data_IF_996005957963
#
_entry.id   IF_996005957963
#
_cell.length_a   1.000
_cell.length_b   1.000
_cell.length_c   1.000
_cell.angle_alpha   90.00
_cell.angle_beta   90.00
_cell.angle_gamma   90.00
#
_symmetry.space_group_name_H-M   'P 1'
#
loop_
_entity.id
_entity.type
_entity.pdbx_description
1 polymer ?
#
# COMPACT_ATOMS: atom_id res chain seq x y z
N UNK A 1 -23.20 -12.22 2.13
CA UNK A 1 -23.03 -11.08 1.78
C UNK A 1 -21.28 -11.50 2.73
N UNK A 2 -21.11 -12.22 3.94
CA UNK A 2 -19.87 -12.81 4.37
C UNK A 2 -18.99 -13.44 2.80
N UNK A 3 -19.78 -14.40 2.39
CA UNK A 3 -19.67 -15.37 1.55
C UNK A 3 -18.70 -14.78 -0.12
N UNK A 4 -19.65 -13.82 0.18
CA UNK A 4 -19.74 -13.15 -1.61
C UNK A 4 -18.31 -12.32 -0.53
N UNK A 5 -18.07 -11.05 0.24
CA UNK A 5 -16.80 -11.05 0.39
C UNK A 5 -15.73 -11.83 0.44
N UNK A 6 -15.45 -12.87 1.20
CA UNK A 6 -14.67 -14.34 0.81
C UNK A 6 -14.40 -14.23 -0.56
N UNK A 7 -15.31 -14.36 -1.75
CA UNK A 7 -15.31 -14.82 -2.90
C UNK A 7 -14.61 -13.49 -3.71
N UNK A 8 -14.43 -12.29 -3.49
CA UNK A 8 -13.96 -11.41 -4.03
C UNK A 8 -12.54 -11.40 -3.34
N UNK A 9 -12.37 -11.36 -2.31
CA UNK A 9 -11.08 -11.83 -1.82
C UNK A 9 -10.10 -12.45 -1.97
N UNK A 10 -10.92 -13.71 -2.51
CA UNK A 10 -9.87 -15.03 -2.67
C UNK A 10 -9.62 -14.70 -4.19
N UNK A 11 -10.18 -14.31 -5.22
CA UNK A 11 -9.87 -13.53 -6.61
C UNK A 11 -8.82 -12.92 -6.44
N UNK A 12 -8.46 -11.52 -5.57
CA UNK A 12 -8.05 -10.87 -5.44
C UNK A 12 -6.63 -11.18 -4.74
N UNK A 13 -6.46 -12.13 -4.41
CA UNK A 13 -5.01 -13.01 -3.67
C UNK A 13 -4.49 -13.68 -5.02
N UNK A 14 -5.58 -14.68 -5.57
CA UNK A 14 -5.15 -15.39 -6.56
C UNK A 14 -4.52 -14.11 -8.05
N UNK A 15 -5.15 -13.41 -7.88
CA UNK A 15 -4.06 -11.86 -8.94
C UNK A 15 -3.24 -11.53 -8.20
N UNK A 16 -3.06 -11.51 -7.16
CA UNK A 16 -1.55 -11.37 -6.23
C UNK A 16 -0.86 -12.04 -6.52
N UNK A 17 -1.09 -13.37 -6.13
CA UNK A 17 -0.06 -14.90 -6.55
C UNK A 17 0.03 -14.93 -7.62
N UNK A 18 -0.27 -14.22 -8.96
CA UNK A 18 0.28 -14.50 -10.47
C UNK A 18 0.96 -13.27 -10.67
N UNK A 19 0.64 -12.12 -10.00
CA UNK A 19 1.42 -11.18 -10.18
C UNK A 19 2.90 -10.69 -8.86
N UNK A 20 2.90 -12.01 -8.11
CA UNK A 20 3.46 -11.66 -6.91
C UNK A 20 5.10 -11.66 -7.00
N UNK A 21 5.79 -11.83 -7.94
CA UNK A 21 7.31 -11.48 -8.59
C UNK A 21 7.44 -10.03 -8.82
N UNK A 22 6.18 -9.53 -9.39
CA UNK A 22 6.29 -7.98 -10.10
C UNK A 22 5.88 -7.03 -8.80
N UNK A 23 4.95 -7.51 -8.19
CA UNK A 23 4.98 -6.71 -6.78
C UNK A 23 6.05 -6.96 -5.82
N UNK A 24 6.17 -7.85 -5.35
CA UNK A 24 7.56 -7.91 -4.68
C UNK A 24 8.55 -7.33 -4.77
N UNK A 25 9.25 -7.13 -6.34
CA UNK A 25 10.11 -6.68 -6.08
C UNK A 25 10.27 -5.02 -6.62
N UNK A 26 8.68 -4.49 -7.12
CA UNK A 26 8.51 -3.51 -7.13
C UNK A 26 8.03 -2.87 -5.25
N UNK A 27 7.73 -3.38 -4.71
CA UNK A 27 7.33 -3.36 -3.43
C UNK A 27 8.95 -3.00 -2.75
N UNK A 28 9.52 -3.68 -2.93
CA UNK A 28 10.75 -3.81 -2.29
C UNK A 28 12.10 -3.08 -2.49
N UNK A 29 12.13 -3.12 -3.66
CA UNK A 29 13.29 -2.39 -4.24
C UNK A 29 13.44 -1.29 -3.65
N UNK A 30 12.64 -0.59 -3.42
CA UNK A 30 13.18 1.23 -2.78
C UNK A 30 12.88 1.31 -1.20
N UNK A 31 12.32 0.56 -0.71
CA UNK A 31 12.08 0.31 0.73
C UNK A 31 13.97 -0.47 1.38
N UNK A 32 14.40 -1.38 0.63
CA UNK A 32 15.34 -2.14 0.90
C UNK A 32 16.84 -1.11 0.59
N UNK A 33 16.44 -0.01 -0.67
CA UNK A 33 17.71 0.91 -0.98
C UNK A 33 17.58 1.74 0.39
N UNK A 34 16.55 2.40 0.48
CA UNK A 34 16.86 2.93 1.74
C UNK A 34 16.94 2.33 3.16
N UNK A 35 17.07 1.55 3.39
CA UNK A 35 17.61 0.63 4.67
C UNK A 35 18.84 0.20 4.37
N UNK A 36 19.25 0.02 3.03
CA UNK A 36 20.96 -0.64 2.75
C UNK A 36 21.49 1.07 2.67
N UNK A 37 21.14 1.74 2.21
CA UNK A 37 21.64 3.24 2.45
C UNK A 37 21.94 4.11 4.06
N UNK A 38 20.59 3.81 4.51
CA UNK A 38 20.75 4.40 6.01
C UNK A 38 21.47 2.83 7.23
N UNK A 39 21.21 1.84 6.62
CA UNK A 39 21.58 1.19 7.89
C UNK A 39 23.09 0.57 7.67
N UNK A 40 23.69 0.65 6.14
CA UNK A 40 24.99 0.32 6.19
C UNK A 40 26.02 1.67 6.25
N UNK A 41 25.47 2.81 5.60
CA UNK A 41 25.87 4.26 5.30
C UNK A 41 26.00 4.81 6.57
N UNK A 42 24.64 4.87 7.07
CA UNK A 42 24.45 5.61 8.25
C UNK A 42 24.62 5.06 9.49
N UNK A 43 24.14 3.88 9.83
CA UNK A 43 24.02 3.38 11.34
C UNK A 43 24.76 2.60 11.97
N UNK A 44 26.08 2.71 11.26
CA UNK A 44 27.53 2.47 11.75
C UNK A 44 28.38 3.50 12.12
N UNK A 45 28.03 4.62 11.95
CA UNK A 45 28.57 5.76 11.86
C UNK A 45 28.43 6.60 13.07
N UNK A 46 27.13 6.63 12.76
CA UNK A 46 26.47 7.95 13.84
C UNK A 46 25.38 7.02 14.23
N UNK A 47 25.09 7.40 15.88
CA UNK A 47 25.52 7.17 16.99
C UNK A 47 24.29 8.42 17.38
N UNK A 48 23.13 8.51 17.64
CA UNK A 48 22.38 9.59 18.17
C UNK A 48 21.89 8.85 19.63
N UNK A 49 23.26 9.42 20.30
CA UNK A 49 22.95 9.37 21.79
C UNK A 49 23.03 7.76 21.99
N UNK A 50 22.12 7.44 22.95
CA UNK A 50 22.67 5.93 23.39
C UNK A 50 21.63 4.67 22.30
N UNK A 51 20.64 5.11 21.11
CA UNK A 51 20.02 4.58 20.40
C UNK A 51 20.67 5.06 18.78
N UNK A 52 20.29 3.31 18.05
CA UNK A 52 20.46 3.50 16.80
C UNK A 52 19.73 4.32 15.90
N UNK A 53 20.40 5.06 15.36
CA UNK A 53 19.67 5.72 14.04
C UNK A 53 18.72 4.96 13.22
N UNK A 54 18.76 3.48 13.26
CA UNK A 54 17.57 3.16 12.48
C UNK A 54 16.47 2.84 12.88
N UNK A 55 16.97 2.61 14.42
CA UNK A 55 15.36 2.47 15.24
C UNK A 55 14.68 3.78 15.10
N UNK A 56 15.12 4.86 15.19
CA UNK A 56 14.13 6.01 13.70
C UNK A 56 13.88 6.12 12.96
N UNK A 57 14.34 5.73 11.77
CA UNK A 57 14.10 5.95 10.47
C UNK A 57 13.21 4.56 10.17
N UNK A 58 13.43 3.66 10.23
CA UNK A 58 12.81 2.02 10.04
C UNK A 58 11.20 1.84 10.19
N UNK A 59 10.41 2.39 11.11
CA UNK A 59 9.10 3.14 11.22
C UNK A 59 8.66 3.70 10.77
N UNK A 60 9.08 4.75 10.05
CA UNK A 60 8.71 5.64 9.16
C UNK A 60 8.47 4.98 7.89
N UNK A 61 9.73 4.26 6.86
CA UNK A 61 9.96 3.45 5.97
C UNK A 61 8.89 2.40 5.95
N UNK A 62 8.61 1.74 7.27
CA UNK A 62 7.43 0.75 7.52
C UNK A 62 6.77 1.60 7.11
N UNK A 63 6.11 2.74 8.05
CA UNK A 63 4.37 3.20 7.51
C UNK A 63 4.79 3.84 6.25
N UNK A 64 5.48 3.98 5.47
CA UNK A 64 5.59 5.24 4.13
C UNK A 64 5.47 3.34 2.70
N UNK A 65 5.67 2.30 3.58
CA UNK A 65 5.87 1.36 2.69
C UNK A 65 4.21 1.08 2.69
N UNK A 66 3.88 0.38 3.76
CA UNK A 66 2.14 0.12 4.24
C UNK A 66 1.17 1.00 3.37
N UNK A 67 1.53 2.72 3.62
CA UNK A 67 1.28 3.38 3.02
C UNK A 67 0.45 3.31 0.99
N UNK A 68 2.09 2.90 0.71
CA UNK A 68 2.35 2.98 -1.05
C UNK A 68 1.81 1.93 -1.19
N UNK A 69 1.68 0.40 -0.23
CA UNK A 69 1.28 -0.72 -1.04
C UNK A 69 -0.14 -0.97 -1.11
N UNK A 70 -0.95 0.07 0.04
CA UNK A 70 -2.19 -0.58 0.38
C UNK A 70 -3.08 0.23 -0.70
N UNK A 71 -2.70 1.59 -0.89
CA UNK A 71 -3.36 2.69 -2.10
C UNK A 71 -3.03 1.81 -3.33
N UNK A 72 -1.93 1.51 -4.08
CA UNK A 72 -1.86 1.05 -5.32
C UNK A 72 -2.21 -0.22 -5.38
N UNK A 73 -2.35 -0.80 -4.48
CA UNK A 73 -2.85 -2.59 -4.19
C UNK A 73 -4.46 -2.06 -4.81
N UNK A 74 -5.64 -1.03 -4.10
CA UNK A 74 -6.49 -0.83 -4.29
C UNK A 74 -6.95 0.19 -5.18
N UNK A 75 -5.94 1.11 -5.03
CA UNK A 75 -6.23 2.01 -6.43
C UNK A 75 -6.25 1.57 -7.93
N UNK A 76 -4.83 1.22 -8.07
CA UNK A 76 -4.85 0.12 -9.24
C UNK A 76 -5.30 -0.65 -9.86
N UNK A 77 -5.70 -1.52 -8.87
CA UNK A 77 -6.75 -3.16 -9.23
C UNK A 77 -7.56 -2.27 -9.28
N UNK A 78 -8.78 -1.51 -8.97
CA UNK A 78 -10.18 -1.52 -9.37
C UNK A 78 -10.40 -0.45 -10.13
N UNK A 79 -8.84 0.44 -10.90
CA UNK A 79 -8.99 1.27 -12.09
C UNK A 79 -8.92 0.13 -13.16
N UNK A 80 -8.16 -0.77 -12.76
CA UNK A 80 -7.54 -1.43 -14.13
C UNK A 80 -8.98 -2.75 -14.05
N UNK A 81 -9.38 -2.89 -13.41
CA UNK A 81 -11.08 -3.76 -13.60
C UNK A 81 -12.11 -2.63 -14.03
N UNK A 82 -12.20 -1.52 -13.26
CA UNK A 82 -13.12 -0.31 -14.42
C UNK A 82 -12.58 -0.08 -15.72
N UNK A 83 -11.18 0.12 -16.07
CA UNK A 83 -11.12 0.24 -17.67
C UNK A 83 -10.96 -0.14 -18.57
N UNK A 84 -10.36 -1.59 -18.16
CA UNK A 84 -9.96 -2.90 -18.83
C UNK A 84 -10.85 -3.49 -19.27
N UNK A 85 -11.74 -4.04 -18.37
CA UNK A 85 -12.84 -5.17 -18.00
C UNK A 85 -14.37 -4.81 -18.29
N UNK A 86 -14.62 -3.59 -18.25
CA UNK A 86 -15.75 -3.25 -18.56
C UNK A 86 -16.81 -3.86 -17.38
N UNK A 87 -16.13 -4.54 -16.21
CA UNK A 87 -16.80 -5.28 -15.44
C UNK A 87 -18.18 -4.95 -14.45
N UNK A 88 -18.19 -3.23 -14.45
CA UNK A 88 -19.40 -3.19 -13.72
C UNK A 88 -20.48 -3.39 -14.66
N UNK A 89 -20.67 -3.56 -16.14
CA UNK A 89 -21.22 -3.92 -16.93
C UNK A 89 -22.00 -5.49 -16.45
N UNK A 90 -20.78 -6.12 -16.09
CA UNK A 90 -21.10 -7.91 -15.68
C UNK A 90 -21.36 -8.00 -14.16
N UNK A 91 -21.26 -6.96 -13.79
CA UNK A 91 -21.47 -6.92 -12.26
C UNK A 91 -23.17 -6.03 -12.02
N UNK A 92 -23.13 -5.66 -12.99
CA UNK A 92 -24.84 -5.08 -12.78
C UNK A 92 -25.26 -6.61 -13.12
N UNK A 93 -24.54 -7.71 -13.95
CA UNK A 93 -25.45 -8.76 -14.42
C UNK A 93 -25.45 -9.75 -13.59
N UNK A 94 -24.62 -10.06 -12.81
CA UNK A 94 -24.56 -10.84 -11.77
C UNK A 94 -24.89 -10.20 -10.34
N UNK A 95 -25.47 -11.08 -9.29
CA UNK A 95 -26.42 -10.91 -8.36
C UNK A 95 -25.33 -10.54 -6.85
N UNK A 96 -24.84 -10.06 -7.20
CA UNK A 96 -23.45 -9.93 -5.84
C UNK A 96 -23.21 -8.45 -5.14
N UNK A 97 -23.56 -8.00 -3.94
CA UNK A 97 -23.46 -6.84 -3.50
C UNK A 97 -22.46 -6.19 -3.65
N UNK A 98 -22.99 -4.88 -4.14
CA UNK A 98 -21.84 -3.74 -4.02
C UNK A 98 -21.11 -3.60 -2.78
N UNK A 99 -21.69 -3.50 -1.49
CA UNK A 99 -20.99 -3.75 -0.38
C UNK A 99 -19.69 -4.58 -0.45
N UNK A 100 -20.48 -5.94 -0.82
CA UNK A 100 -19.20 -6.96 -0.74
C UNK A 100 -18.24 -6.93 -1.55
N UNK A 101 -18.41 -6.46 -2.83
CA UNK A 101 -17.19 -6.14 -3.54
C UNK A 101 -16.62 -5.14 -2.97
N UNK A 102 -16.58 -3.73 -2.31
CA UNK A 102 -16.01 -2.52 -1.64
C UNK A 102 -15.32 -3.04 -0.63
N UNK A 103 -15.54 -4.02 0.42
CA UNK A 103 -14.89 -4.99 1.31
C UNK A 103 -13.96 -5.92 1.23
N UNK A 104 -14.42 -6.73 -0.25
CA UNK A 104 -13.40 -7.48 -0.37
C UNK A 104 -11.81 -6.98 -0.89
N UNK A 105 -12.65 -5.98 -1.57
CA UNK A 105 -11.38 -5.44 -1.92
C UNK A 105 -9.98 -4.06 -1.08
N UNK A 106 -11.15 -3.34 0.11
CA UNK A 106 -10.24 -3.07 0.93
C UNK A 106 -9.45 -4.05 1.74
N UNK A 107 -10.00 -5.24 1.78
CA UNK A 107 -9.32 -6.19 2.73
C UNK A 107 -8.03 -6.57 1.92
N UNK A 108 -7.88 -6.64 0.83
CA UNK A 108 -7.04 -7.51 -0.15
C UNK A 108 -6.21 -5.90 -0.10
N UNK A 109 -6.69 -4.68 -0.33
CA UNK A 109 -6.03 -3.93 -0.31
C UNK A 109 -4.87 -3.83 1.56
N UNK A 110 -5.31 -4.11 2.59
CA UNK A 110 -5.06 -3.82 3.62
C UNK A 110 -3.86 -5.42 3.53
N UNK A 111 -4.45 -6.71 3.20
CA UNK A 111 -3.34 -7.48 3.36
C UNK A 111 -2.17 -7.33 2.11
N UNK A 112 -2.53 -6.57 1.21
CA UNK A 112 -1.14 -6.36 1.05
C UNK A 112 -0.07 -5.07 1.39
N UNK A 113 -0.71 -4.33 2.08
CA UNK A 113 -0.37 -3.45 3.11
C UNK A 113 0.81 -3.64 4.19
N UNK A 114 -0.23 -4.67 4.98
CA UNK A 114 0.96 -5.54 6.04
C UNK A 114 1.15 -6.50 5.46
N UNK A 115 1.54 -7.37 4.28
CA UNK A 115 2.71 -8.20 3.85
C UNK A 115 4.11 -7.39 3.33
N UNK A 116 3.92 -6.37 2.96
CA UNK A 116 5.05 -5.50 2.45
C UNK A 116 5.81 -4.48 3.94
N UNK A 117 4.83 -4.39 4.62
CA UNK A 117 5.48 -3.71 6.13
C UNK A 117 5.91 -4.78 6.57
N UNK A 118 5.56 -6.15 6.95
CA UNK A 118 6.00 -7.08 7.52
C UNK A 118 7.03 -7.87 6.66
N UNK A 119 7.35 -7.90 5.46
CA UNK A 119 8.54 -7.66 5.27
C UNK A 119 9.56 -6.89 5.36
N UNK A 120 9.24 -6.05 5.20
CA UNK A 120 10.48 -4.86 5.63
C UNK A 120 11.05 -4.98 7.45
N UNK A 121 10.01 -5.20 8.45
CA UNK A 121 10.12 -5.34 9.55
C UNK A 121 10.58 -6.81 9.70
N UNK A 122 10.78 -7.67 9.43
CA UNK A 122 12.04 -8.87 9.04
C UNK A 122 13.41 -8.08 8.26
N UNK A 123 13.28 -7.68 7.57
CA UNK A 123 14.75 -7.17 7.00
C UNK A 123 15.37 -5.93 7.97
N UNK A 124 14.37 -5.27 8.46
CA UNK A 124 14.83 -4.55 9.45
C UNK A 124 15.78 -4.94 10.90
N UNK A 125 15.42 -6.25 11.23
CA UNK A 125 16.00 -6.77 12.19
C UNK A 125 17.41 -7.70 11.79
N UNK A 126 17.42 -8.20 10.12
CA UNK A 126 18.72 -8.11 9.79
C UNK A 126 19.67 -7.42 9.82
N UNK A 127 19.29 -5.99 9.62
CA UNK A 127 20.50 -4.78 9.42
C UNK A 127 20.66 -4.18 11.34
N UNK A 128 20.08 -5.05 12.00
CA UNK A 128 20.38 -5.33 13.50
C UNK A 128 19.44 -3.45 14.48
N UNK A 129 18.16 -3.27 13.93
CA UNK A 129 17.75 -2.43 14.55
C UNK A 129 16.90 -3.10 15.56
N UNK A 130 16.71 -2.45 16.60
CA UNK A 130 15.98 -3.41 18.01
C UNK A 130 14.58 -2.48 17.67
N UNK A 131 13.67 -2.77 17.23
CA UNK A 131 12.42 -2.03 17.25
C UNK A 131 11.86 -2.69 19.13
N UNK A 132 11.31 -1.88 19.08
CA UNK A 132 9.93 -1.67 20.44
C UNK A 132 8.97 -2.31 19.40
N UNK A 133 8.34 -3.47 19.37
CA UNK A 133 7.21 -3.45 18.46
C UNK A 133 6.18 -3.85 19.71
N UNK A 134 5.68 -2.30 19.90
CA UNK A 134 4.23 -2.70 20.79
C UNK A 134 3.30 -2.75 20.29
N UNK A 135 2.38 -3.18 20.82
CA UNK A 135 0.46 -3.80 20.78
C UNK A 135 0.01 -2.82 19.59
N UNK A 136 0.52 -1.12 20.14
CA UNK A 136 -0.35 -0.05 19.50
C UNK A 136 0.46 0.20 17.86
N UNK A 137 1.43 -0.37 18.08
CA UNK A 137 2.57 -0.44 16.43
C UNK A 137 1.58 -0.83 15.60
N UNK A 138 1.28 -2.27 15.50
CA UNK A 138 0.47 -3.08 14.79
C UNK A 138 -1.20 -2.23 14.59
N UNK A 139 -1.43 -1.78 15.66
CA UNK A 139 -2.92 -1.23 15.67
C UNK A 139 -2.90 -0.25 14.53
N UNK A 140 -1.71 0.76 14.88
CA UNK A 140 -1.78 2.19 14.06
C UNK A 140 -1.46 1.84 12.54
N UNK A 141 -0.64 0.49 12.38
CA UNK A 141 -0.03 0.23 10.57
C UNK A 141 -0.93 -0.35 10.24
N UNK A 142 -2.08 -1.10 10.77
CA UNK A 142 -3.56 -1.93 10.68
C UNK A 142 -4.54 -0.47 10.37
N UNK A 143 -4.85 0.35 11.01
CA UNK A 143 -5.20 1.51 10.70
C UNK A 143 -4.93 2.49 9.27
N UNK A 144 -3.44 2.54 9.25
CA UNK A 144 -2.92 3.27 8.12
C UNK A 144 -3.18 2.45 6.83
N UNK A 145 -3.50 1.56 7.13
CA UNK A 145 -3.34 0.38 5.46
C UNK A 145 -5.15 0.68 5.46
N UNK A 146 -5.46 0.31 6.28
CA UNK A 146 -7.30 0.82 6.06
C UNK A 146 -7.74 1.69 5.81
N UNK A 147 -7.05 2.81 6.11
CA UNK A 147 -7.00 4.77 5.56
C UNK A 147 -7.17 4.69 4.19
N UNK A 148 -5.50 4.15 3.87
CA UNK A 148 -4.73 4.33 2.48
C UNK A 148 -5.35 3.19 1.46
N UNK A 149 -6.35 2.22 1.92
CA UNK A 149 -6.85 1.11 0.93
C UNK A 149 -7.99 2.09 0.76
N UNK A 150 -9.06 2.40 1.81
CA UNK A 150 -10.52 3.22 1.60
C UNK A 150 -9.91 4.31 0.75
N UNK A 151 -9.27 5.29 0.58
CA UNK A 151 -8.70 6.40 -0.04
C UNK A 151 -8.36 5.70 -1.65
N UNK A 152 -7.73 4.94 -1.85
CA UNK A 152 -7.25 4.21 -2.97
C UNK A 152 -8.57 3.89 -3.83
N UNK A 153 -9.42 3.57 -3.27
CA UNK A 153 -10.89 3.15 -3.38
C UNK A 153 -11.29 4.22 -4.08
N UNK A 154 -11.43 5.26 -3.27
CA UNK A 154 -12.56 6.19 -3.47
C UNK A 154 -12.10 7.32 -4.83
N UNK A 155 -10.50 6.93 -4.92
CA UNK A 155 -9.67 7.68 -5.82
C UNK A 155 -9.94 7.01 -6.84
N UNK A 156 -9.94 5.70 -6.86
CA UNK A 156 -10.61 4.74 -8.43
C UNK A 156 -12.08 4.92 -9.16
N UNK A 157 -12.87 5.34 -7.90
CA UNK A 157 -14.45 6.20 -7.97
C UNK A 157 -14.18 7.33 -8.85
N UNK A 158 -13.62 8.32 -8.38
CA UNK A 158 -13.46 9.62 -8.81
C UNK A 158 -12.73 9.70 -10.06
N UNK A 159 -11.67 8.58 -10.73
CA UNK A 159 -10.69 9.34 -11.34
C UNK A 159 -11.13 8.25 -12.66
N UNK A 160 -11.27 8.87 -13.48
CA UNK A 160 -11.66 7.57 -14.31
C UNK A 160 -10.93 7.40 -15.61
N UNK A 161 -9.39 8.08 -15.33
CA UNK A 161 -8.04 7.89 -16.22
C UNK A 161 -7.05 7.19 -15.66
N UNK A 162 -6.04 6.38 -16.15
CA UNK A 162 -5.43 5.80 -15.74
C UNK A 162 -4.09 6.31 -15.18
N UNK A 163 -3.75 7.47 -16.47
CA UNK A 163 -2.63 8.15 -15.97
C UNK A 163 -2.95 9.23 -15.02
N UNK A 164 -4.87 9.65 -14.64
CA UNK A 164 -5.09 10.26 -13.57
C UNK A 164 -4.90 9.74 -12.57
N UNK A 165 -4.79 8.47 -12.39
CA UNK A 165 -4.44 7.50 -10.64
C UNK A 165 -3.20 8.17 -10.30
N UNK A 166 -2.10 7.62 -11.45
CA UNK A 166 -0.67 8.29 -11.44
C UNK A 166 -0.47 9.47 -10.67
N UNK A 167 -1.18 10.45 -11.61
CA UNK A 167 -1.54 11.93 -11.52
C UNK A 167 -1.86 12.36 -10.00
N UNK A 168 -2.88 11.72 -9.61
CA UNK A 168 -3.72 11.98 -8.23
C UNK A 168 -2.74 11.64 -7.23
N UNK A 169 -1.54 10.51 -6.96
CA UNK A 169 -0.80 10.05 -6.04
C UNK A 169 0.83 11.65 -5.90
N UNK A 170 0.76 12.13 -7.02
CA UNK A 170 1.28 13.25 -7.28
C UNK A 170 0.64 14.67 -7.13
N UNK A 171 -0.10 14.72 -7.42
CA UNK A 171 -1.08 16.17 -7.39
C UNK A 171 -1.23 16.35 -6.01
N UNK A 172 -1.20 15.65 -5.23
CA UNK A 172 -1.28 16.55 -3.48
C UNK A 172 0.06 17.15 -3.62
N UNK A 173 0.94 16.93 -3.91
CA UNK A 173 2.04 17.95 -3.75
C UNK A 173 2.26 18.85 -5.10
N UNK A 174 1.81 18.99 -6.53
CA UNK A 174 1.52 19.71 -7.59
C UNK A 174 1.22 20.63 -6.93
N UNK A 175 -0.27 20.48 -6.47
CA UNK A 175 -1.75 21.63 -6.49
C UNK A 175 -1.07 23.10 -5.21
N UNK A 176 0.13 22.80 -5.17
CA UNK A 176 0.49 25.09 -4.56
C UNK A 176 1.30 24.87 -6.06
N UNK A 177 1.44 24.53 -7.10
CA UNK A 177 2.12 25.86 -8.38
C UNK A 177 0.56 25.36 -9.59
N UNK A 178 -0.56 25.90 -9.40
CA UNK A 178 -1.64 26.42 -10.33
C UNK A 178 -0.72 27.85 -10.64
N UNK A 179 -0.08 27.83 -11.67
CA UNK A 179 0.03 29.48 -12.53
C UNK A 179 -1.60 29.33 -13.16
N UNK A 180 -2.14 30.40 -12.78
CA UNK A 180 -3.02 31.00 -13.24
C UNK A 180 -2.93 31.92 -14.22
N UNK A 181 -3.14 30.68 -15.35
CA UNK A 181 -2.80 31.94 -16.89
C UNK A 181 -4.68 32.30 -17.31
N UNK A 182 -4.46 33.55 -17.39
CA UNK A 182 -5.57 34.42 -17.91
C UNK A 182 -5.35 34.18 -19.23
#
# INVERSE_FOLDING_TARGET
MIYDTYTVFWREMVLLRKKFKSFFAGSMVSPLLYLLSFGWGLGRNIQFGSTNYLDFVVPGIVALSAMNASYNATGISLNVSRLYHKTLEEFLAAPISVSSLVLGNIFSGCFRGLFSSGLIIVFSYFFGANLHLNGWFFVSLFLTCFLFATLGLVAAMVVSSHEGMSRFSTFVILLKNVPHKK
#
